data_IF_233505189091
#
_entry.id   IF_233505189091
#
_cell.length_a   1.000
_cell.length_b   1.000
_cell.length_c   1.000
_cell.angle_alpha   90.00
_cell.angle_beta   90.00
_cell.angle_gamma   90.00
#
_symmetry.space_group_name_H-M   'P 1'
#
loop_
_entity.id
_entity.type
_entity.pdbx_description
1 polymer ?
#
# COMPACT_ATOMS: atom_id res chain seq x y z
N UNK A 1 -11.84 -2.53 14.09
CA UNK A 1 -11.27 -1.86 12.85
C UNK A 1 -10.78 -2.27 11.89
N UNK A 2 -11.04 -2.05 10.89
CA UNK A 2 -11.08 -2.86 9.47
C UNK A 2 -9.25 -2.88 8.99
N UNK A 3 -8.83 -3.50 8.29
CA UNK A 3 -7.53 -3.75 8.13
C UNK A 3 -7.60 -3.85 6.25
N UNK A 4 -6.91 -3.27 5.28
CA UNK A 4 -7.15 -3.05 3.93
C UNK A 4 -5.63 -3.83 3.62
N UNK A 5 -5.06 -4.02 2.45
CA UNK A 5 -3.82 -4.61 1.68
C UNK A 5 -3.97 -3.58 0.42
N UNK A 6 -3.35 -3.02 0.10
CA UNK A 6 -3.54 -2.15 -1.09
C UNK A 6 -2.15 -2.54 -1.73
N UNK A 7 -2.23 -2.96 -2.98
CA UNK A 7 -0.83 -3.30 -4.22
C UNK A 7 -0.92 -1.86 -4.91
N UNK A 8 0.41 -1.76 -5.07
CA UNK A 8 0.45 -0.51 -5.88
C UNK A 8 -0.38 0.78 -5.33
N UNK A 9 0.26 1.03 -3.60
CA UNK A 9 -0.09 2.18 -3.37
C UNK A 9 0.38 3.31 -3.85
N UNK A 10 1.64 3.42 -4.28
CA UNK A 10 2.26 4.64 -5.05
C UNK A 10 1.79 5.07 -5.93
N UNK A 11 1.18 4.78 -6.94
CA UNK A 11 0.28 4.57 -8.01
C UNK A 11 -0.97 5.81 -7.48
N UNK A 12 -1.63 6.49 -8.50
CA UNK A 12 -2.57 7.40 -8.27
C UNK A 12 -3.75 7.02 -7.71
N UNK A 13 -4.53 6.16 -8.35
CA UNK A 13 -5.89 5.38 -7.54
C UNK A 13 -5.26 4.96 -5.94
N UNK A 14 -4.12 4.13 -5.94
CA UNK A 14 -4.17 3.58 -4.69
C UNK A 14 -3.57 4.66 -3.32
N UNK A 15 -3.17 5.80 -4.05
CA UNK A 15 -3.09 6.84 -2.89
C UNK A 15 -4.38 7.68 -2.70
N UNK A 16 -5.23 7.89 -3.67
CA UNK A 16 -6.61 8.02 -3.02
C UNK A 16 -7.65 7.37 -2.33
N UNK A 17 -7.40 5.73 -2.66
CA UNK A 17 -7.90 5.04 -2.19
C UNK A 17 -7.44 4.59 -0.76
N UNK A 18 -6.16 5.02 -0.47
CA UNK A 18 -5.35 5.02 0.93
C UNK A 18 -6.35 5.78 2.10
N UNK A 19 -6.13 7.43 1.54
CA UNK A 19 -6.65 8.16 1.63
C UNK A 19 -7.93 8.14 2.53
N UNK A 20 -9.04 7.88 1.29
CA UNK A 20 -10.32 7.48 1.87
C UNK A 20 -10.53 6.25 2.86
N UNK A 21 -9.69 5.29 2.55
CA UNK A 21 -9.64 3.88 3.72
C UNK A 21 -9.37 4.86 5.17
N UNK A 22 -8.66 5.62 5.38
CA UNK A 22 -8.07 6.00 6.43
C UNK A 22 -8.96 6.65 7.02
N UNK A 23 -9.61 7.84 6.17
CA UNK A 23 -10.78 8.69 6.56
C UNK A 23 -12.24 7.67 7.09
N UNK A 24 -12.26 6.77 6.85
CA UNK A 24 -13.42 5.67 7.35
C UNK A 24 -12.98 4.90 8.37
N UNK A 25 -11.55 5.18 8.87
CA UNK A 25 -11.13 4.50 9.90
C UNK A 25 -10.47 3.26 9.78
N UNK A 26 -10.24 2.91 9.08
CA UNK A 26 -9.14 1.51 8.45
C UNK A 26 -7.63 1.86 8.84
N UNK A 27 -7.14 0.47 9.20
CA UNK A 27 -6.36 0.60 8.94
C UNK A 27 -5.38 0.16 7.36
N UNK A 28 -4.75 0.75 7.00
CA UNK A 28 -4.38 0.87 5.74
C UNK A 28 -3.13 0.20 5.80
N UNK A 29 -2.61 -1.25 4.98
CA UNK A 29 -0.94 -1.49 4.36
C UNK A 29 -0.87 -1.63 2.87
N UNK A 30 0.14 -0.88 2.91
CA UNK A 30 0.57 -0.57 1.54
C UNK A 30 1.55 -1.74 0.82
N UNK A 31 1.71 -2.15 -0.53
CA UNK A 31 2.49 -2.84 -0.70
C UNK A 31 3.51 -1.82 -1.60
N UNK A 32 5.01 -1.86 -0.96
CA UNK A 32 5.98 -1.06 -1.86
C UNK A 32 6.96 -1.64 -2.60
N UNK A 33 7.59 -1.48 -3.85
CA UNK A 33 8.42 -1.97 -4.34
C UNK A 33 10.01 -1.51 -3.99
N UNK A 34 11.04 -2.44 -3.55
CA UNK A 34 12.26 -1.75 -3.64
C UNK A 34 12.83 -0.51 -4.71
N UNK A 35 12.77 0.26 -4.60
CA UNK A 35 13.51 1.07 -5.69
C UNK A 35 14.90 2.12 -5.34
N UNK A 36 15.51 2.14 -5.98
CA UNK A 36 16.72 3.30 -6.20
C UNK A 36 16.17 4.45 -5.69
N UNK A 37 14.97 5.19 -5.64
CA UNK A 37 14.74 6.60 -6.12
C UNK A 37 13.07 6.42 -5.04
N UNK A 38 12.89 7.89 -4.10
CA UNK A 38 11.72 7.44 -3.39
C UNK A 38 10.46 8.14 -4.31
N UNK A 39 9.77 6.91 -4.41
CA UNK A 39 8.62 7.29 -5.34
C UNK A 39 7.17 7.40 -4.35
N UNK A 40 7.40 7.96 -2.85
CA UNK A 40 6.31 7.72 -2.44
C UNK A 40 5.46 9.48 -2.31
N UNK A 41 5.94 10.48 -2.86
CA UNK A 41 5.60 11.57 -3.09
C UNK A 41 3.70 11.77 -3.00
N UNK A 42 3.24 10.96 -2.73
CA UNK A 42 1.85 10.52 -3.55
C UNK A 42 1.21 10.50 -2.25
N UNK A 43 2.05 9.71 -1.20
CA UNK A 43 1.13 9.12 0.13
C UNK A 43 1.89 9.48 1.45
N UNK A 44 3.31 10.62 1.13
CA UNK A 44 3.88 11.45 2.10
C UNK A 44 3.52 12.37 2.98
N UNK A 45 2.12 12.92 2.47
CA UNK A 45 1.51 13.42 3.42
C UNK A 45 0.63 12.37 4.14
N UNK A 46 -0.04 12.03 3.96
CA UNK A 46 -1.23 10.39 4.72
C UNK A 46 0.32 9.61 5.58
N UNK A 47 1.22 9.88 5.73
CA UNK A 47 2.70 8.75 6.16
C UNK A 47 2.39 9.34 7.51
N UNK A 48 2.50 8.27 8.99
CA UNK A 48 2.54 9.10 10.01
C UNK A 48 3.68 8.11 10.49
N UNK A 49 4.18 9.03 11.16
CA UNK A 49 5.65 7.83 12.07
C UNK A 49 5.25 6.15 12.69
N UNK A 50 5.24 4.93 12.20
CA UNK A 50 4.49 3.85 12.50
C UNK A 50 4.64 4.18 14.50
N UNK A 51 5.43 5.00 15.75
CA UNK A 51 5.87 4.56 16.34
C UNK A 51 4.91 5.76 17.26
N UNK A 52 4.18 7.03 16.09
CA UNK A 52 2.75 7.72 16.64
C UNK A 52 1.79 6.80 16.93
N UNK A 53 1.50 6.76 18.89
CA UNK A 53 0.13 6.35 19.14
C UNK A 53 -0.73 6.98 18.20
N UNK A 54 -1.74 5.79 17.55
CA UNK A 54 -2.87 5.73 16.51
C UNK A 54 -2.29 5.83 14.71
N UNK A 55 -0.68 5.73 14.78
CA UNK A 55 -0.76 4.77 13.58
C UNK A 55 -1.73 4.10 12.61
N UNK A 56 -2.18 4.63 11.57
CA UNK A 56 -3.15 3.08 10.55
C UNK A 56 -2.50 3.06 9.55
N UNK A 57 -1.66 3.83 9.03
CA UNK A 57 -1.12 3.75 7.89
C UNK A 57 0.63 2.82 7.71
N UNK A 58 0.91 2.09 6.84
CA UNK A 58 1.96 1.10 7.16
C UNK A 58 2.21 0.63 5.83
N UNK A 59 3.55 0.66 5.55
CA UNK A 59 4.46 0.47 4.29
C UNK A 59 5.35 -0.70 4.22
N UNK A 60 4.86 -1.94 3.50
CA UNK A 60 5.80 -3.12 3.42
C UNK A 60 6.57 -3.45 1.99
N UNK A 61 7.38 -3.65 2.04
CA UNK A 61 8.30 -4.29 1.25
C UNK A 61 7.39 -5.14 0.00
N UNK A 62 7.50 -5.19 -1.05
CA UNK A 62 7.40 -6.59 -1.61
C UNK A 62 7.46 -6.42 -3.10
N UNK A 63 7.76 -7.12 -3.55
CA UNK A 63 7.25 -7.75 -5.28
C UNK A 63 6.27 -8.38 -5.67
N UNK A 64 5.24 -7.88 -6.26
CA UNK A 64 3.97 -9.00 -6.88
C UNK A 64 4.41 -9.96 -8.01
N UNK A 65 5.49 -10.37 -7.85
CA UNK A 65 6.16 -11.44 -8.37
C UNK A 65 6.75 -12.55 -8.20
N UNK A 66 6.62 -12.06 -6.48
CA UNK A 66 7.47 -12.94 -5.09
C UNK A 66 5.92 -13.39 -4.41
N UNK A 67 5.92 -14.51 -4.87
CA UNK A 67 4.28 -15.35 -4.09
C UNK A 67 4.60 -15.44 -2.56
N UNK A 68 6.23 -15.71 -2.38
CA UNK A 68 5.98 -16.14 -0.99
C UNK A 68 6.40 -15.00 -0.18
N UNK A 69 6.57 -13.55 -0.11
CA UNK A 69 6.67 -11.90 0.20
C UNK A 69 5.64 -11.96 0.77
N UNK A 70 4.93 -12.09 -0.66
CA UNK A 70 2.81 -11.54 -1.00
C UNK A 70 2.24 -12.35 0.17
N UNK A 71 2.44 -13.78 0.30
CA UNK A 71 1.73 -14.48 1.22
C UNK A 71 2.28 -14.01 2.92
N UNK A 72 3.45 -13.81 3.20
CA UNK A 72 4.05 -13.31 4.62
C UNK A 72 3.30 -12.31 4.78
N UNK A 73 3.35 -11.23 4.21
CA UNK A 73 2.67 -10.03 3.93
C UNK A 73 1.27 -10.13 4.78
N UNK A 74 0.24 -11.18 3.63
CA UNK A 74 -0.72 -11.41 3.95
C UNK A 74 -1.18 -11.86 5.13
N UNK A 75 -0.26 -12.84 5.56
CA UNK A 75 -0.07 -13.79 6.75
C UNK A 75 0.16 -13.20 7.80
N UNK A 76 0.73 -12.05 8.06
CA UNK A 76 1.22 -11.38 9.00
C UNK A 76 0.23 -10.05 9.34
N UNK A 77 -0.24 -9.79 8.27
CA UNK A 77 -1.47 -8.38 8.15
C UNK A 77 -2.60 -9.12 8.69
N UNK A 78 -3.20 -10.08 7.94
CA UNK A 78 -4.86 -10.96 8.14
C UNK A 78 -5.96 -9.84 7.68
N UNK A 79 -5.37 -9.68 6.70
CA UNK A 79 -6.39 -8.14 6.01
C UNK A 79 -7.80 -8.44 5.79
N UNK A 80 -8.63 -7.82 6.23
CA UNK A 80 -9.97 -8.02 6.00
C UNK A 80 -10.50 -7.71 4.41
N UNK A 81 -9.90 -6.90 3.49
CA UNK A 81 -10.15 -6.13 2.27
C UNK A 81 -8.94 -6.57 1.45
N UNK A 82 -8.51 -6.41 0.52
CA UNK A 82 -7.90 -6.92 -0.52
C UNK A 82 -7.83 -6.08 -2.04
N UNK A 83 -6.86 -4.98 -2.13
CA UNK A 83 -7.20 -4.04 -3.24
C UNK A 83 -6.16 -4.35 -4.22
N UNK A 84 -6.44 -4.93 -5.21
CA UNK A 84 -5.07 -5.09 -6.24
C UNK A 84 -4.97 -4.23 -7.37
N UNK A 85 -4.01 -3.07 -6.88
CA UNK A 85 -4.04 -2.30 -8.27
C UNK A 85 -2.63 -2.11 -8.52
N UNK A 86 -1.71 -2.62 -8.59
CA UNK A 86 -0.47 -2.82 -8.99
C UNK A 86 -0.39 -3.90 -10.29
N UNK A 87 -0.10 -2.91 -11.46
CA UNK A 87 -0.14 -3.40 -12.30
C UNK A 87 0.82 -2.49 -13.33
N UNK A 88 1.56 -3.07 -14.51
CA UNK A 88 2.16 -2.52 -15.78
C UNK A 88 0.98 -1.52 -16.17
N UNK A 89 0.63 -0.55 -16.18
CA UNK A 89 0.16 0.55 -16.73
C UNK A 89 0.72 1.29 -17.95
N UNK A 90 1.72 1.21 -18.32
CA UNK A 90 2.25 1.83 -19.22
C UNK A 90 2.03 1.18 -20.63
N UNK A 91 0.87 2.20 -21.67
CA UNK A 91 0.64 1.21 -22.58
C UNK A 91 1.37 2.24 -23.66
N UNK A 92 2.16 1.41 -24.31
CA UNK A 92 3.01 1.42 -25.38
C UNK A 92 2.14 2.72 -26.51
N UNK A 93 2.19 3.66 -26.33
CA UNK A 93 1.75 4.58 -27.68
C UNK A 93 2.68 4.22 -28.38
N UNK A 94 1.99 3.38 -29.87
CA UNK A 94 3.48 3.55 -31.15
C UNK A 94 2.89 4.78 -32.23
#
# INVERSE_FOLDING_TARGET
MKKALITGITGQDGSYLAEFLLSKGYEVHGIIRRASTFNTQRIDHIYVDPHTRGAKFFLHYGDLADGEQITNVIYNIKPDEIYHLGAQSHVRVS
#
